data_IF_635502108043
#
_entry.id   IF_635502108043
#
_cell.length_a   1.000
_cell.length_b   1.000
_cell.length_c   1.000
_cell.angle_alpha   90.00
_cell.angle_beta   90.00
_cell.angle_gamma   90.00
#
_symmetry.space_group_name_H-M   'P 1'
#
loop_
_entity.id
_entity.type
_entity.pdbx_description
1 polymer ?
#
# COMPACT_ATOMS: atom_id res chain seq x y z
N UNK A 1 10.44 23.18 -5.84
CA UNK A 1 9.84 22.02 -5.67
C UNK A 1 10.56 21.76 -4.27
N UNK A 2 9.74 22.39 -2.93
CA UNK A 2 8.12 21.52 -2.56
C UNK A 2 8.38 21.08 -1.50
N UNK A 3 8.79 22.26 -0.35
CA UNK A 3 9.27 21.03 0.90
C UNK A 3 7.81 19.79 1.06
N UNK A 4 8.44 18.47 1.42
CA UNK A 4 8.01 17.65 2.29
C UNK A 4 8.09 17.24 3.36
N UNK A 5 7.47 17.81 4.16
CA UNK A 5 7.77 17.67 6.33
C UNK A 5 7.48 16.68 6.46
N UNK A 6 8.21 15.64 7.02
CA UNK A 6 8.35 15.39 8.84
C UNK A 6 6.93 14.03 8.70
N UNK A 7 6.05 13.60 7.07
CA UNK A 7 5.23 12.65 7.84
C UNK A 7 4.43 11.82 6.45
N UNK A 8 4.20 10.80 6.39
CA UNK A 8 3.73 10.21 5.11
C UNK A 8 2.90 10.77 4.13
N UNK A 9 3.30 11.17 3.26
CA UNK A 9 2.52 11.79 2.22
C UNK A 9 1.83 11.10 1.64
N UNK A 10 0.38 10.96 1.46
CA UNK A 10 -0.50 10.20 0.72
C UNK A 10 -0.29 9.43 -0.63
N UNK A 11 0.25 10.32 -1.55
CA UNK A 11 0.98 10.01 -2.30
C UNK A 11 2.03 9.06 -2.81
N UNK A 12 2.74 9.24 -1.99
CA UNK A 12 4.13 8.30 -1.93
C UNK A 12 3.37 6.59 -1.09
N UNK A 13 3.00 6.99 -0.45
CA UNK A 13 1.98 6.01 0.45
C UNK A 13 1.40 5.21 -0.38
N UNK A 14 0.40 5.77 -1.39
CA UNK A 14 -0.48 5.39 -2.58
C UNK A 14 0.77 4.44 -3.53
N UNK A 15 2.06 5.08 -3.82
CA UNK A 15 2.90 4.68 -4.77
C UNK A 15 3.33 2.97 -4.21
N UNK A 16 3.64 3.28 -2.69
CA UNK A 16 4.49 2.03 -1.94
C UNK A 16 3.24 1.11 -1.85
N UNK A 17 1.83 1.77 -1.84
CA UNK A 17 1.29 0.45 -1.51
C UNK A 17 0.56 0.14 -2.74
N UNK A 18 0.17 0.44 -4.01
CA UNK A 18 0.40 -0.09 -5.19
C UNK A 18 1.09 -1.09 -5.92
N UNK A 19 2.83 -0.43 -5.44
CA UNK A 19 3.91 -1.54 -5.56
C UNK A 19 4.05 -3.14 -4.96
N UNK A 20 3.09 -2.86 -4.01
CA UNK A 20 3.34 -3.90 -2.58
C UNK A 20 2.33 -4.64 -3.00
N UNK A 21 0.77 -4.13 -3.40
CA UNK A 21 -0.47 -4.75 -3.38
C UNK A 21 -0.28 -5.40 -5.18
N UNK A 22 0.04 -5.41 -6.05
CA UNK A 22 0.53 -5.72 -7.18
C UNK A 22 1.18 -7.25 -7.18
N UNK A 23 2.79 -6.44 -6.56
CA UNK A 23 3.47 -7.95 -6.17
C UNK A 23 2.89 -8.81 -5.46
N UNK A 24 2.21 -8.63 -4.22
CA UNK A 24 1.24 -9.85 -3.52
C UNK A 24 0.07 -10.22 -4.52
N UNK A 25 -0.68 -9.62 -5.27
CA UNK A 25 -1.53 -10.21 -6.16
C UNK A 25 -1.35 -11.35 -7.25
N UNK A 26 0.32 -10.48 -7.58
CA UNK A 26 0.82 -11.55 -8.83
C UNK A 26 0.93 -12.28 -7.54
N UNK A 27 1.98 -12.77 -6.82
CA UNK A 27 2.23 -13.63 -6.09
C UNK A 27 1.57 -14.64 -5.84
N UNK A 28 0.00 -14.07 -5.23
CA UNK A 28 -0.95 -15.21 -4.87
C UNK A 28 -2.22 -15.46 -5.86
N UNK A 29 -1.88 -14.85 -6.94
CA UNK A 29 -3.00 -15.55 -8.18
C UNK A 29 -3.90 -14.51 -7.90
N UNK A 30 -4.17 -13.17 -8.39
CA UNK A 30 -4.78 -12.09 -8.11
C UNK A 30 -5.47 -11.43 -7.31
N UNK A 31 -5.11 -12.23 -5.90
CA UNK A 31 -5.58 -11.70 -4.68
C UNK A 31 -4.92 -11.57 -3.68
N UNK A 32 -4.92 -9.88 -3.36
CA UNK A 32 -4.09 -9.04 -2.06
C UNK A 32 -4.52 -8.95 -1.03
N UNK A 33 -3.87 -9.26 0.25
CA UNK A 33 -4.31 -8.71 1.45
C UNK A 33 -3.54 -7.72 2.27
N UNK A 34 -4.24 -6.83 3.25
CA UNK A 34 -3.80 -6.02 3.51
C UNK A 34 -2.78 -6.18 4.45
N UNK A 35 -2.57 -7.33 5.62
CA UNK A 35 -1.64 -7.67 6.41
C UNK A 35 -0.36 -7.97 5.14
N UNK A 36 0.05 -8.48 4.56
CA UNK A 36 1.63 -8.60 4.21
C UNK A 36 1.48 -7.11 3.07
N UNK A 37 0.92 -6.83 2.46
CA UNK A 37 0.80 -4.96 2.25
C UNK A 37 1.61 -4.44 3.11
N UNK A 38 0.66 -4.03 4.29
CA UNK A 38 0.99 -3.51 5.37
C UNK A 38 2.39 -3.71 6.28
N UNK A 39 2.65 -4.93 6.12
CA UNK A 39 3.77 -5.43 6.55
C UNK A 39 5.31 -4.85 5.87
N UNK A 40 4.83 -5.04 4.45
CA UNK A 40 5.93 -4.04 3.78
C UNK A 40 6.17 -3.19 3.00
N UNK A 41 5.04 -2.29 3.55
CA UNK A 41 5.16 -0.84 3.35
C UNK A 41 5.77 -0.41 4.90
N UNK A 42 5.36 -0.34 6.25
CA UNK A 42 5.65 -0.17 7.08
C UNK A 42 7.20 -0.80 7.50
N UNK A 43 7.49 -1.63 7.39
CA UNK A 43 9.00 -2.79 6.92
C UNK A 43 9.80 -1.56 6.34
N UNK A 44 9.11 -1.40 5.22
CA UNK A 44 9.98 -0.18 4.05
C UNK A 44 10.42 1.15 4.69
N UNK A 45 9.09 1.80 5.09
CA UNK A 45 9.37 3.20 5.95
C UNK A 45 8.76 3.17 7.60
N UNK A 46 9.57 2.78 8.08
CA UNK A 46 9.25 2.41 9.89
C UNK A 46 8.64 3.96 10.36
N UNK A 47 9.14 5.38 9.80
CA UNK A 47 8.53 6.16 9.86
C UNK A 47 6.44 6.57 10.01
N UNK A 48 6.09 5.82 8.50
CA UNK A 48 4.85 5.43 8.52
C UNK A 48 4.06 4.95 9.17
N UNK A 49 5.23 4.33 10.69
CA UNK A 49 4.21 3.77 11.60
C UNK A 49 3.12 4.97 12.64
N UNK A 50 4.26 6.06 12.80
CA UNK A 50 3.03 7.40 13.07
C UNK A 50 1.72 7.23 13.01
N UNK A 51 1.94 7.28 11.30
CA UNK A 51 0.80 7.33 10.54
C UNK A 51 0.09 6.53 9.84
N UNK A 52 0.23 5.29 10.73
CA UNK A 52 -0.62 3.77 10.22
C UNK A 52 -1.99 4.05 10.02
N UNK A 53 -2.90 5.15 10.77
CA UNK A 53 -4.12 5.24 10.17
C UNK A 53 -4.45 5.76 8.62
N UNK A 54 -3.58 7.03 8.54
CA UNK A 54 -3.82 7.31 7.38
C UNK A 54 -3.11 6.40 6.24
N UNK A 55 -1.99 5.51 6.40
CA UNK A 55 -1.28 4.51 5.46
C UNK A 55 -2.40 3.19 5.44
N UNK A 56 -2.95 2.53 6.27
CA UNK A 56 -4.12 1.79 6.18
C UNK A 56 -5.10 2.10 5.52
N UNK A 57 -5.52 3.52 5.91
CA UNK A 57 -6.84 3.98 4.74
C UNK A 57 -6.41 3.55 3.11
N UNK A 58 -5.51 4.49 2.98
CA UNK A 58 -4.71 4.33 1.88
C UNK A 58 -4.31 3.18 1.11
N UNK A 59 -3.88 2.16 1.79
CA UNK A 59 -3.83 1.24 1.18
C UNK A 59 -4.48 0.01 1.42
N UNK A 60 -5.75 0.18 2.01
CA UNK A 60 -7.13 -0.53 1.93
C UNK A 60 -7.54 -0.35 0.33
N UNK A 61 -7.86 1.23 0.40
CA UNK A 61 -8.47 1.60 -0.86
C UNK A 61 -7.47 1.23 -2.38
N UNK A 62 -6.28 0.76 -2.44
CA UNK A 62 -5.11 0.24 -3.20
C UNK A 62 -5.45 -0.75 -3.67
N UNK A 63 -5.57 -1.54 -2.23
CA UNK A 63 -6.35 -3.15 -2.06
C UNK A 63 -7.11 -3.40 -3.40
N UNK A 64 -8.50 -2.65 -2.86
CA UNK A 64 -9.50 -2.71 -3.38
C UNK A 64 -9.32 -2.68 -4.59
N UNK A 65 -8.64 -1.56 -5.26
CA UNK A 65 -8.32 -1.72 -6.72
C UNK A 65 -7.73 -2.25 -7.31
N UNK A 66 -6.85 -3.11 -6.61
CA UNK A 66 -5.71 -4.10 -7.33
C UNK A 66 -6.49 -5.49 -7.30
N UNK A 67 -7.41 -5.71 -6.27
CA UNK A 67 -8.56 -6.84 -6.22
C UNK A 67 -9.42 -6.82 -7.19
N UNK A 68 -9.80 -5.37 -7.82
CA UNK A 68 -11.17 -5.71 -8.81
C UNK A 68 -10.53 -4.97 -9.64
N UNK A 69 -8.74 -5.47 -10.17
CA UNK A 69 -8.40 -5.36 -11.48
C UNK A 69 -7.74 -6.79 -11.70
N UNK A 70 -7.61 -7.67 -10.46
CA UNK A 70 -7.49 -8.96 -10.76
C UNK A 70 -8.39 -10.26 -11.73
N UNK A 71 -8.35 -10.65 -12.67
CA UNK A 71 -9.58 -10.90 -13.87
C UNK A 71 -10.00 -12.24 -12.78
N UNK A 72 -10.77 -12.07 -13.02
CA UNK A 72 -11.80 -13.15 -12.48
C UNK A 72 -10.90 -14.40 -13.02
N UNK A 73 -10.49 -16.08 -11.77
CA UNK A 73 -9.73 -16.71 -12.34
C UNK A 73 -10.70 -18.23 -12.42
#
# INVERSE_FOLDING_TARGET
MGEQAGGAPEDEVRETARKFALQNAVQHGGSCEMGPVMARVLGERAEWRSSAKVVSAVVKDVIAEVNAMAPEA
#
